data_IF_671417917721
#
_entry.id   IF_671417917721
#
_cell.length_a   1.000
_cell.length_b   1.000
_cell.length_c   1.000
_cell.angle_alpha   90.00
_cell.angle_beta   90.00
_cell.angle_gamma   90.00
#
_symmetry.space_group_name_H-M   'P 1'
#
loop_
_entity.id
_entity.type
_entity.pdbx_description
1 polymer ?
#
# COMPACT_ATOMS: atom_id res chain seq x y z
N UNK A 1 -19.87 12.05 5.75
CA UNK A 1 -18.66 12.44 4.93
C UNK A 1 -18.34 11.00 4.94
N UNK A 2 -18.58 10.98 3.33
CA UNK A 2 -18.00 9.66 2.95
C UNK A 2 -16.53 9.91 3.15
N UNK A 3 -16.02 8.89 3.29
CA UNK A 3 -14.23 9.00 2.97
C UNK A 3 -14.21 7.94 1.56
N UNK A 4 -13.41 8.72 0.73
CA UNK A 4 -13.07 8.18 -0.63
C UNK A 4 -12.36 6.71 -0.42
N UNK A 5 -12.63 5.52 -1.18
CA UNK A 5 -11.97 4.49 -1.22
C UNK A 5 -9.70 5.23 -1.17
N UNK A 6 -9.33 4.41 -0.14
CA UNK A 6 -7.77 5.00 -0.19
C UNK A 6 -7.17 3.98 1.22
N UNK A 7 -6.22 4.48 1.58
CA UNK A 7 -4.80 3.80 2.46
C UNK A 7 -4.75 5.05 3.67
N UNK A 8 -5.12 4.86 5.13
CA UNK A 8 -5.29 5.33 5.97
C UNK A 8 -3.97 5.89 6.23
N UNK A 9 -2.80 5.09 5.66
CA UNK A 9 -1.35 5.08 5.44
C UNK A 9 -1.01 6.43 4.74
N UNK A 10 -1.66 6.49 3.79
CA UNK A 10 -1.32 7.17 2.71
C UNK A 10 -1.51 9.03 2.69
N UNK A 11 -1.04 9.30 3.79
CA UNK A 11 -1.39 10.69 4.58
C UNK A 11 -1.52 11.87 3.12
N UNK A 12 -2.10 12.57 2.58
CA UNK A 12 -1.73 13.66 1.09
C UNK A 12 -0.45 14.62 1.68
N UNK A 13 1.14 14.19 0.86
CA UNK A 13 2.35 14.42 1.04
C UNK A 13 1.73 16.00 0.20
N UNK A 14 2.57 17.04 0.34
CA UNK A 14 3.16 18.01 -0.27
C UNK A 14 3.38 17.36 -1.83
N UNK A 15 2.65 18.41 -2.92
CA UNK A 15 3.71 18.46 -4.27
C UNK A 15 4.78 18.74 -3.77
N UNK A 16 5.78 17.65 -4.40
CA UNK A 16 7.36 17.85 -4.52
C UNK A 16 7.78 18.05 -6.05
N UNK A 17 8.21 18.76 -6.57
CA UNK A 17 9.33 18.47 -7.95
C UNK A 17 10.27 17.75 -7.82
N UNK A 18 10.27 16.30 -7.97
CA UNK A 18 11.45 15.37 -8.10
C UNK A 18 12.95 16.16 -8.44
N UNK A 19 14.01 16.32 -7.77
CA UNK A 19 15.18 16.28 -8.56
C UNK A 19 15.71 15.83 -10.08
N UNK A 20 15.95 16.31 -10.93
CA UNK A 20 16.59 15.78 -11.19
C UNK A 20 18.22 14.51 -11.38
N UNK A 21 17.97 13.44 -11.63
CA UNK A 21 19.06 12.52 -11.43
C UNK A 21 19.17 12.16 -12.56
N UNK A 22 20.79 12.18 -12.74
CA UNK A 22 21.48 11.84 -13.77
C UNK A 22 20.96 9.82 -14.17
N UNK A 23 20.94 9.42 -15.49
CA UNK A 23 20.55 8.21 -15.83
C UNK A 23 19.40 7.70 -15.13
N UNK A 24 18.47 8.70 -15.08
CA UNK A 24 17.06 8.04 -14.43
C UNK A 24 15.74 9.05 -14.98
N UNK A 25 15.16 8.45 -15.77
CA UNK A 25 13.88 8.95 -16.25
C UNK A 25 12.42 8.61 -15.54
N UNK A 26 12.30 10.04 -14.64
CA UNK A 26 11.53 9.79 -13.39
C UNK A 26 10.62 10.01 -14.11
N UNK A 27 10.21 10.26 -15.32
CA UNK A 27 8.76 10.74 -15.53
C UNK A 27 8.03 8.96 -16.36
N UNK A 28 9.36 7.94 -16.99
CA UNK A 28 8.41 6.87 -16.94
C UNK A 28 8.71 5.68 -15.71
N UNK A 29 9.62 6.05 -15.09
CA UNK A 29 9.13 5.90 -13.39
C UNK A 29 8.04 5.68 -12.75
N UNK A 30 7.25 7.42 -13.32
CA UNK A 30 5.99 7.67 -12.53
C UNK A 30 4.82 7.10 -13.07
N UNK A 31 5.00 6.80 -14.46
CA UNK A 31 4.04 6.16 -15.26
C UNK A 31 4.41 4.32 -15.12
N UNK A 32 5.33 4.24 -14.83
CA UNK A 32 5.21 3.02 -14.17
C UNK A 32 4.52 2.51 -13.30
N UNK A 33 4.70 3.28 -12.44
CA UNK A 33 4.13 3.26 -10.83
C UNK A 33 2.35 3.32 -11.27
N UNK A 34 1.77 4.53 -12.14
CA UNK A 34 0.36 4.62 -12.09
C UNK A 34 -0.24 3.29 -13.29
N UNK A 35 1.01 2.65 -13.78
CA UNK A 35 0.63 1.55 -14.30
C UNK A 35 0.40 0.65 -13.24
N UNK A 36 0.98 0.27 -12.39
CA UNK A 36 1.37 -0.54 -11.20
C UNK A 36 0.52 -0.05 -9.82
N UNK A 37 -0.90 0.65 -10.27
CA UNK A 37 -1.91 1.07 -9.53
C UNK A 37 -1.21 1.83 -7.86
N UNK A 38 -0.17 2.24 -7.96
CA UNK A 38 0.14 3.71 -7.52
C UNK A 38 0.39 4.99 -7.71
N UNK A 39 -0.24 5.86 -7.00
CA UNK A 39 -0.12 7.21 -7.70
C UNK A 39 0.98 8.06 -7.42
N UNK A 40 1.75 8.72 -9.17
CA UNK A 40 2.42 9.14 -9.35
C UNK A 40 3.03 9.90 -8.48
N UNK A 41 2.21 11.22 -8.21
CA UNK A 41 2.70 12.22 -7.56
C UNK A 41 3.00 11.82 -5.43
N UNK A 42 2.38 10.80 -5.41
CA UNK A 42 3.18 10.34 -4.18
C UNK A 42 4.53 9.94 -4.61
N UNK A 43 4.86 9.06 -5.49
CA UNK A 43 6.21 8.45 -5.81
C UNK A 43 7.23 9.72 -5.69
N UNK A 44 6.84 10.88 -6.75
CA UNK A 44 7.47 12.09 -6.61
C UNK A 44 8.18 12.71 -5.40
N UNK A 45 6.89 12.57 -4.94
CA UNK A 45 7.10 12.93 -3.18
C UNK A 45 8.17 12.34 -2.36
N UNK A 46 8.11 11.35 -2.40
CA UNK A 46 8.94 10.08 -1.76
C UNK A 46 10.09 10.12 -2.24
N UNK A 47 10.22 10.06 -3.42
CA UNK A 47 11.35 10.26 -3.56
C UNK A 47 12.27 11.25 -3.80
N UNK A 48 11.68 12.35 -3.76
CA UNK A 48 12.23 13.99 -3.81
C UNK A 48 12.93 13.36 -2.38
N UNK A 49 11.91 13.43 -1.30
CA UNK A 49 12.89 13.30 -0.20
C UNK A 49 13.79 12.37 0.56
N UNK A 50 13.62 11.49 0.03
CA UNK A 50 14.81 10.72 -0.19
C UNK A 50 15.95 10.83 -0.22
N UNK A 51 15.99 11.68 -1.92
CA UNK A 51 17.17 12.33 -2.06
C UNK A 51 17.60 13.60 -1.65
N UNK A 52 16.68 14.07 -0.94
CA UNK A 52 17.39 15.07 -0.27
C UNK A 52 18.39 14.85 0.95
N UNK A 53 17.74 13.39 1.93
CA UNK A 53 18.60 13.59 2.71
C UNK A 53 20.04 12.58 2.26
N UNK A 54 20.08 11.87 0.67
CA UNK A 54 20.84 11.38 0.73
C UNK A 54 21.66 11.78 -0.87
N UNK A 55 21.53 12.90 -1.52
CA UNK A 55 21.57 12.95 -3.51
C UNK A 55 22.66 11.64 -3.40
N UNK A 56 24.07 11.46 -2.74
CA UNK A 56 24.83 10.55 -3.58
C UNK A 56 24.37 8.97 -3.53
N UNK A 57 23.00 8.96 -3.01
CA UNK A 57 22.58 7.22 -2.60
C UNK A 57 22.46 6.70 -4.06
N UNK A 58 22.47 6.24 -4.72
CA UNK A 58 21.93 5.27 -5.60
C UNK A 58 20.16 4.94 -5.40
N UNK A 59 19.97 6.12 -6.77
CA UNK A 59 18.29 6.43 -6.77
C UNK A 59 17.78 5.75 -7.19
N UNK A 60 18.15 4.05 -8.15
CA UNK A 60 17.13 3.56 -8.52
C UNK A 60 16.34 2.36 -6.76
N UNK A 61 17.67 2.20 -5.65
CA UNK A 61 17.06 2.22 -4.18
C UNK A 61 15.63 2.82 -3.83
N UNK A 62 16.21 4.52 -3.79
CA UNK A 62 14.98 4.85 -3.83
C UNK A 62 13.70 5.36 -4.57
N UNK A 63 14.22 4.76 -5.70
CA UNK A 63 13.15 5.34 -6.91
C UNK A 63 11.85 3.65 -6.63
N UNK A 64 12.59 2.53 -6.37
CA UNK A 64 11.77 1.46 -5.35
C UNK A 64 11.10 1.45 -4.41
N UNK A 65 11.61 1.99 -3.37
CA UNK A 65 11.01 2.32 -2.23
C UNK A 65 9.70 3.31 -2.32
N UNK A 66 10.15 4.50 -2.66
CA UNK A 66 9.25 5.63 -3.58
C UNK A 66 7.99 4.80 -4.39
N UNK A 67 8.03 3.60 -5.69
CA UNK A 67 7.35 3.09 -5.95
C UNK A 67 6.38 2.29 -4.80
N UNK A 68 6.74 1.61 -3.97
CA UNK A 68 6.10 0.96 -2.74
C UNK A 68 5.22 2.03 -2.25
N UNK A 69 5.80 2.95 -1.48
CA UNK A 69 4.95 3.89 -1.16
C UNK A 69 4.24 4.90 -1.55
N UNK A 70 4.36 4.31 -3.14
CA UNK A 70 3.02 5.15 -3.74
C UNK A 70 2.00 4.17 -3.52
N UNK A 71 1.90 3.34 -3.32
CA UNK A 71 0.91 2.17 -3.71
C UNK A 71 1.29 1.14 -4.57
N UNK A 72 2.09 1.19 -5.14
CA UNK A 72 2.29 0.06 -6.27
C UNK A 72 2.95 -1.38 -5.81
N UNK A 73 2.22 -2.19 -5.46
CA UNK A 73 2.27 -3.22 -4.68
C UNK A 73 2.98 -3.86 -5.17
N UNK A 74 3.19 -4.49 -6.28
CA UNK A 74 3.84 -5.33 -7.25
C UNK A 74 5.49 -5.18 -6.37
N UNK A 75 5.69 -3.73 -5.99
CA UNK A 75 7.20 -3.28 -5.53
C UNK A 75 7.64 -3.70 -4.09
N UNK A 76 6.68 -4.39 -3.20
CA UNK A 76 6.82 -4.80 -1.77
C UNK A 76 8.22 -5.05 -1.48
N UNK A 77 8.08 -6.26 -1.93
CA UNK A 77 9.21 -7.51 -1.90
C UNK A 77 10.49 -6.71 -2.57
N UNK A 78 11.04 -5.90 -3.57
CA UNK A 78 11.81 -5.08 -3.81
C UNK A 78 12.27 -4.00 -2.84
N UNK A 79 10.85 -3.09 -2.42
CA UNK A 79 11.78 -1.87 -1.79
C UNK A 79 12.35 -2.74 -0.45
N UNK A 80 11.16 -3.89 0.56
CA UNK A 80 11.87 -4.23 1.72
C UNK A 80 13.25 -4.67 1.83
N UNK A 81 13.71 -5.33 0.70
CA UNK A 81 15.44 -5.27 0.13
C UNK A 81 16.19 -4.75 0.09
N UNK A 82 15.52 -3.19 -0.77
CA UNK A 82 16.72 -2.32 -0.44
C UNK A 82 16.48 -1.31 0.82
N UNK A 83 15.42 -1.17 1.38
CA UNK A 83 15.31 -1.12 2.95
C UNK A 83 16.57 -1.40 3.85
N UNK A 84 16.65 -2.83 3.86
CA UNK A 84 17.79 -3.56 4.12
C UNK A 84 19.04 -3.19 4.65
N UNK A 85 19.46 -2.77 3.53
CA UNK A 85 20.73 -1.88 2.71
C UNK A 85 20.84 -0.38 3.39
N UNK A 86 19.72 0.34 2.85
CA UNK A 86 19.48 1.83 2.87
C UNK A 86 19.30 1.94 4.34
N UNK A 87 18.70 1.47 4.95
CA UNK A 87 18.48 1.79 6.63
C UNK A 87 19.96 1.47 7.61
N UNK A 88 20.92 0.97 6.38
CA UNK A 88 22.15 0.50 7.53
C UNK A 88 22.52 1.67 7.26
N UNK A 89 22.93 2.66 6.26
CA UNK A 89 23.87 3.51 5.48
C UNK A 89 22.97 4.97 5.33
N UNK A 90 22.32 5.00 5.44
CA UNK A 90 21.21 6.32 5.01
C UNK A 90 20.15 6.00 5.38
N UNK A 91 20.36 6.27 6.88
CA UNK A 91 18.81 5.36 7.52
C UNK A 91 17.07 6.92 6.95
N UNK A 92 18.17 8.09 7.63
CA UNK A 92 17.20 8.90 7.26
C UNK A 92 16.67 9.31 5.82
N UNK A 93 17.27 8.80 4.51
CA UNK A 93 16.50 9.07 3.65
C UNK A 93 15.42 7.72 3.00
N UNK A 94 15.52 6.94 4.24
CA UNK A 94 15.08 5.58 4.38
C UNK A 94 13.84 6.02 4.78
N UNK A 95 13.71 6.50 6.06
CA UNK A 95 12.54 7.07 6.69
C UNK A 95 11.99 8.50 5.57
N UNK A 96 13.08 9.00 5.25
CA UNK A 96 12.25 10.22 3.96
C UNK A 96 11.35 9.63 2.80
N UNK A 97 11.89 8.41 2.55
CA UNK A 97 11.23 8.14 1.55
C UNK A 97 9.77 7.22 1.69
N UNK A 98 10.18 6.96 2.87
CA UNK A 98 8.64 6.04 3.74
C UNK A 98 7.91 6.85 3.99
N UNK A 99 8.18 8.21 4.12
CA UNK A 99 7.44 8.99 4.82
C UNK A 99 7.21 9.03 6.30
N UNK A 100 8.12 8.54 7.06
CA UNK A 100 7.87 8.08 8.57
C UNK A 100 8.56 9.31 9.13
N UNK A 101 8.92 9.13 10.36
CA UNK A 101 9.70 9.93 11.19
C UNK A 101 10.61 8.69 11.51
N UNK A 102 12.42 9.49 11.51
CA UNK A 102 13.61 8.56 11.87
C UNK A 102 13.42 7.41 12.80
N UNK A 103 12.58 8.03 14.32
CA UNK A 103 12.38 7.27 15.23
C UNK A 103 11.40 6.00 14.93
N UNK A 104 10.80 5.69 13.89
CA UNK A 104 9.68 4.98 13.86
C UNK A 104 10.38 4.14 12.74
N UNK A 105 11.51 3.95 12.10
CA UNK A 105 11.92 3.49 10.41
C UNK A 105 12.80 2.13 11.27
N UNK A 106 12.86 1.72 12.34
CA UNK A 106 13.50 0.63 12.84
C UNK A 106 12.16 -0.28 13.64
N UNK A 107 11.15 0.48 14.03
CA UNK A 107 10.21 -0.44 14.59
C UNK A 107 9.10 -0.92 13.12
N UNK A 108 9.22 -0.02 12.18
CA UNK A 108 8.56 -0.60 11.05
C UNK A 108 8.92 -1.43 10.35
N UNK A 109 10.21 -1.61 10.23
CA UNK A 109 10.73 -2.32 9.25
C UNK A 109 10.86 -4.12 10.02
N UNK A 110 11.06 -4.05 11.70
CA UNK A 110 10.63 -5.34 12.22
C UNK A 110 9.56 -5.90 11.88
N UNK A 111 8.54 -4.87 12.25
CA UNK A 111 7.03 -4.80 12.20
C UNK A 111 6.27 -5.62 10.55
N UNK A 112 7.04 -5.09 9.42
CA UNK A 112 6.87 -5.65 8.29
C UNK A 112 7.56 -7.42 7.74
N UNK A 113 7.99 -7.53 8.48
CA UNK A 113 8.58 -9.26 8.88
C UNK A 113 7.24 -10.43 9.16
N UNK A 114 6.47 -9.71 10.05
CA UNK A 114 4.93 -10.45 10.78
C UNK A 114 3.70 -9.91 10.04
N UNK A 115 3.74 -8.84 9.93
CA UNK A 115 2.51 -7.56 9.70
C UNK A 115 2.92 -6.53 8.56
N UNK A 116 2.52 -7.06 7.35
CA UNK A 116 2.72 -5.99 6.39
C UNK A 116 1.79 -5.02 6.56
N UNK A 117 0.79 -4.67 7.30
CA UNK A 117 0.16 -3.78 7.15
C UNK A 117 0.12 -2.41 8.32
N UNK A 118 1.59 -2.71 9.08
CA UNK A 118 1.99 -1.71 9.78
C UNK A 118 2.15 -0.37 9.85
N UNK A 119 2.08 0.12 10.32
CA UNK A 119 2.88 1.81 9.78
C UNK A 119 2.43 2.13 11.47
N UNK A 120 3.19 3.26 11.82
CA UNK A 120 3.32 4.03 13.78
C UNK A 120 1.89 4.48 13.58
N UNK A 121 1.30 5.22 12.60
CA UNK A 121 0.07 5.86 13.09
C UNK A 121 -1.11 4.62 13.21
N UNK A 122 -1.45 3.19 13.07
CA UNK A 122 -2.60 2.25 12.63
C UNK A 122 -3.24 2.36 13.86
N UNK A 123 -2.68 2.29 14.92
CA UNK A 123 -3.58 2.31 16.33
C UNK A 123 -4.15 3.57 16.17
N UNK A 124 -4.17 5.05 15.93
CA UNK A 124 -5.08 5.53 16.04
C UNK A 124 -6.41 5.39 14.75
N UNK A 125 -5.90 4.75 14.04
CA UNK A 125 -7.12 4.27 12.92
C UNK A 125 -7.86 2.80 13.51
N UNK A 126 -7.73 2.70 14.55
CA UNK A 126 -8.35 1.53 15.28
C UNK A 126 -8.16 -0.14 14.06
N UNK A 127 -7.13 -0.13 13.79
CA UNK A 127 -7.02 -1.38 13.15
C UNK A 127 -7.17 -0.99 11.56
N UNK A 128 -8.05 -0.04 11.20
CA UNK A 128 -8.68 0.00 9.56
C UNK A 128 -7.08 0.42 8.76
N UNK A 129 -7.20 -0.41 7.54
CA UNK A 129 -5.65 0.05 6.96
C UNK A 129 -6.48 0.95 5.62
N UNK A 130 -7.35 0.57 4.90
CA UNK A 130 -7.58 1.33 3.67
C UNK A 130 -9.19 0.54 3.67
N UNK A 131 -10.03 1.43 2.72
CA UNK A 131 -11.20 0.86 2.03
C UNK A 131 -10.87 0.78 0.69
N UNK A 132 -11.80 -0.09 0.11
CA UNK A 132 -11.45 -0.96 -1.24
C UNK A 132 -12.78 -0.81 -1.95
N UNK A 133 -12.57 -0.87 -3.37
CA UNK A 133 -13.86 -1.19 -4.23
C UNK A 133 -14.40 0.12 -5.21
N UNK A 134 -16.10 0.22 -4.97
CA UNK A 134 -16.82 1.45 -5.08
C UNK A 134 -17.90 0.75 -5.76
N UNK A 135 -18.89 1.48 -6.17
CA UNK A 135 -19.75 1.25 -7.21
C UNK A 135 -19.41 1.91 -8.65
N UNK A 136 -19.42 0.58 -9.50
CA UNK A 136 -18.73 0.70 -10.86
C UNK A 136 -19.65 2.12 -11.75
N UNK A 137 -21.46 2.63 -11.10
CA UNK A 137 -21.51 3.96 -12.07
C UNK A 137 -20.69 5.03 -11.10
N UNK A 138 -19.83 5.03 -10.35
CA UNK A 138 -19.11 6.26 -9.70
C UNK A 138 -17.54 5.36 -9.84
N UNK A 139 -17.08 4.87 -10.99
CA UNK A 139 -15.96 4.84 -11.46
C UNK A 139 -15.21 3.70 -10.30
N UNK A 140 -15.96 2.67 -9.26
CA UNK A 140 -15.48 1.62 -9.12
C UNK A 140 -15.82 0.13 -9.39
N UNK A 141 -15.46 -0.26 -8.43
CA UNK A 141 -15.43 -2.12 -9.57
C UNK A 141 -16.73 -2.92 -9.28
N UNK A 142 -17.62 -2.72 -8.43
CA UNK A 142 -18.43 -3.68 -8.00
C UNK A 142 -20.08 -2.82 -8.63
N UNK A 143 -20.81 -4.26 -9.03
CA UNK A 143 -22.08 -3.93 -9.54
C UNK A 143 -23.28 -4.01 -8.75
N UNK A 144 -22.86 -4.55 -7.33
CA UNK A 144 -23.39 -5.17 -6.19
C UNK A 144 -22.14 -4.85 -5.09
N UNK A 145 -22.92 -4.40 -3.78
CA UNK A 145 -22.38 -4.45 -2.58
C UNK A 145 -21.55 -5.61 -2.19
N UNK A 146 -20.12 -5.95 -1.60
CA UNK A 146 -19.89 -6.93 -1.43
C UNK A 146 -20.50 -7.52 0.32
N UNK A 147 -20.85 -9.06 -0.01
CA UNK A 147 -21.43 -9.47 0.91
C UNK A 147 -20.54 -10.20 2.07
N UNK A 148 -19.83 -11.05 1.36
CA UNK A 148 -18.75 -11.87 1.97
C UNK A 148 -17.37 -11.97 1.72
N UNK A 149 -16.28 -11.97 2.77
CA UNK A 149 -14.79 -12.06 2.58
C UNK A 149 -14.13 -13.35 2.92
N UNK A 150 -13.33 -14.09 2.53
CA UNK A 150 -13.05 -15.19 2.96
C UNK A 150 -10.86 -14.59 2.89
N UNK A 151 -10.24 -15.34 3.68
CA UNK A 151 -8.57 -14.57 3.65
C UNK A 151 -8.13 -16.00 3.00
N UNK A 152 -7.47 -15.60 2.14
CA UNK A 152 -6.60 -16.36 1.41
C UNK A 152 -5.41 -17.25 1.88
N UNK A 153 -4.48 -18.30 0.84
CA UNK A 153 -3.27 -18.65 1.86
C UNK A 153 -2.23 -17.64 1.46
N UNK A 154 -1.82 -16.67 0.51
CA UNK A 154 -1.55 -15.70 -0.10
C UNK A 154 -1.59 -14.62 1.31
N UNK A 155 -0.41 -13.94 2.30
CA UNK A 155 -0.05 -12.96 2.84
C UNK A 155 -1.01 -11.84 2.62
N UNK A 156 -2.06 -11.35 3.21
CA UNK A 156 -2.57 -9.64 2.86
C UNK A 156 -3.62 -10.10 1.53
N UNK A 157 -3.93 -10.98 1.18
CA UNK A 157 -4.69 -11.80 -0.04
C UNK A 157 -6.08 -11.90 0.70
N UNK A 158 -7.35 -11.58 -0.11
CA UNK A 158 -8.89 -11.63 0.29
C UNK A 158 -9.82 -11.65 -0.95
N UNK A 159 -10.34 -12.94 -0.73
CA UNK A 159 -11.94 -13.21 -1.71
C UNK A 159 -12.87 -12.57 -0.79
N UNK A 160 -13.56 -11.51 -2.02
CA UNK A 160 -14.52 -10.92 -1.78
C UNK A 160 -16.06 -11.48 -2.65
N UNK A 161 -17.12 -11.60 -2.05
CA UNK A 161 -18.36 -11.76 -2.97
C UNK A 161 -19.09 -10.58 -3.30
N UNK A 162 -19.21 -10.29 -4.35
CA UNK A 162 -20.54 -9.12 -4.89
C UNK A 162 -20.98 -9.66 -5.76
N UNK A 163 -22.33 -9.84 -5.28
CA UNK A 163 -23.68 -10.75 -6.20
C UNK A 163 -22.98 -12.19 -6.26
N UNK A 164 -22.93 -12.50 -7.81
CA UNK A 164 -22.78 -13.94 -7.89
C UNK A 164 -21.06 -13.79 -8.29
N UNK A 165 -20.53 -12.78 -8.29
CA UNK A 165 -18.88 -12.76 -8.81
C UNK A 165 -17.89 -12.56 -7.21
N UNK A 166 -17.14 -13.10 -7.40
CA UNK A 166 -15.24 -13.54 -6.45
C UNK A 166 -14.91 -12.78 -7.32
N UNK A 167 -14.10 -11.57 -5.88
CA UNK A 167 -12.49 -10.87 -6.57
C UNK A 167 -11.90 -11.07 -5.61
N UNK A 168 -10.34 -10.83 -5.80
CA UNK A 168 -9.36 -11.24 -5.12
C UNK A 168 -8.78 -9.75 -5.01
N UNK A 169 -8.67 -9.39 -3.51
CA UNK A 169 -8.50 -8.00 -3.22
C UNK A 169 -6.49 -8.89 -2.48
N UNK A 170 -5.55 -8.12 -3.21
CA UNK A 170 -3.80 -8.44 -2.50
C UNK A 170 -3.86 -6.91 -1.77
N UNK A 171 -3.22 -6.63 -0.30
CA UNK A 171 -3.10 -5.17 0.07
C UNK A 171 -2.31 -5.34 1.03
N UNK A 172 -1.49 -4.36 1.09
CA UNK A 172 -0.58 -4.13 2.06
C UNK A 172 -0.91 -2.41 3.07
N UNK A 173 0.25 -1.94 3.86
CA UNK A 173 -0.14 -0.87 4.13
C UNK A 173 -0.29 0.66 3.27
N UNK A 174 0.30 0.03 2.04
CA UNK A 174 0.52 1.78 1.03
C UNK A 174 -0.49 1.09 -0.34
N UNK A 175 -0.55 0.21 -0.40
CA UNK A 175 -1.51 -0.36 -1.69
C UNK A 175 -2.12 -1.47 -1.65
N UNK A 176 -3.32 -1.50 -2.37
CA UNK A 176 -4.15 -2.31 -3.11
C UNK A 176 -4.51 -2.70 -4.44
N UNK A 177 -4.71 -4.13 -4.52
CA UNK A 177 -5.50 -4.22 -6.20
C UNK A 177 -6.33 -4.84 -5.81
N UNK A 178 -6.93 -5.10 -6.87
CA UNK A 178 -8.60 -5.80 -7.12
C UNK A 178 -8.57 -6.81 -8.45
N UNK A 179 -8.63 -7.74 -8.35
CA UNK A 179 -9.10 -8.47 -10.11
C UNK A 179 -9.97 -9.26 -9.82
N UNK A 180 -11.26 -9.50 -10.83
CA UNK A 180 -11.76 -10.67 -10.76
C UNK A 180 -11.55 -12.04 -10.76
N UNK A 181 -12.09 -13.20 -9.84
CA UNK A 181 -12.12 -14.22 -10.03
C UNK A 181 -12.85 -15.27 -10.61
N UNK A 182 -12.17 -16.48 -11.50
CA UNK A 182 -13.08 -17.15 -12.11
C UNK A 182 -13.67 -18.42 -11.51
N UNK A 183 -13.44 -18.35 -10.40
CA UNK A 183 -13.72 -19.57 -9.54
C UNK A 183 -14.29 -18.74 -8.16
N UNK A 184 -14.59 -19.60 -7.21
CA UNK A 184 -14.55 -19.24 -5.80
C UNK A 184 -13.39 -19.66 -5.31
N UNK A 185 -12.99 -18.92 -4.71
CA UNK A 185 -11.46 -19.20 -4.11
C UNK A 185 -11.87 -20.11 -2.93
N UNK A 186 -10.76 -21.12 -2.27
CA UNK A 186 -10.32 -21.70 -1.11
C UNK A 186 -9.85 -20.79 -0.13
N UNK A 187 -10.43 -20.82 1.15
CA UNK A 187 -9.98 -20.10 2.24
C UNK A 187 -9.08 -20.75 2.82
N UNK A 188 -8.17 -19.87 2.86
CA UNK A 188 -6.71 -20.04 4.08
C UNK A 188 -6.91 -19.91 5.71
N UNK A 189 -5.78 -20.21 6.19
CA UNK A 189 -6.18 -20.01 7.34
C UNK A 189 -6.20 -18.90 7.99
N UNK A 190 -6.47 -17.96 7.71
CA UNK A 190 -6.70 -16.26 8.28
C UNK A 190 -5.80 -15.71 8.94
N UNK A 191 -5.74 -14.66 9.53
CA UNK A 191 -5.19 -14.40 10.48
C UNK A 191 -5.41 -13.21 11.59
N UNK A 192 -4.70 -11.40 11.80
CA UNK A 192 -4.72 -11.11 12.57
C UNK A 192 -5.50 -9.58 11.76
N UNK A 193 -5.97 -9.90 9.79
CA UNK A 193 -6.11 -9.12 9.36
C UNK A 193 -7.34 -10.08 8.58
N UNK A 194 -8.28 -9.06 8.67
CA UNK A 194 -9.27 -9.50 7.52
C UNK A 194 -10.23 -8.46 6.81
N UNK A 195 -11.40 -8.68 5.83
CA UNK A 195 -12.33 -7.64 4.98
C UNK A 195 -13.33 -7.64 6.14
N UNK A 196 -13.95 -6.22 6.31
CA UNK A 196 -15.17 -6.12 6.83
C UNK A 196 -16.30 -5.59 5.99
N UNK A 197 -16.99 -6.06 5.67
CA UNK A 197 -18.10 -5.67 4.57
C UNK A 197 -19.49 -4.99 5.25
N UNK A 198 -19.85 -3.79 4.61
CA UNK A 198 -21.20 -2.99 5.86
C UNK A 198 -22.13 -3.47 4.54
N UNK A 199 -23.69 -3.74 5.19
CA UNK A 199 -24.62 -3.60 4.46
C UNK A 199 -24.80 -2.45 3.43
N UNK A 200 -25.27 -2.31 2.52
CA UNK A 200 -25.53 -1.01 1.07
C UNK A 200 -24.51 -0.04 1.14
N UNK A 201 -22.72 -0.17 1.88
CA UNK A 201 -21.82 0.17 1.62
C UNK A 201 -21.42 -0.70 0.26
N UNK A 202 -20.86 0.12 -0.91
CA UNK A 202 -19.83 -0.39 -2.20
C UNK A 202 -18.02 -1.01 -1.41
N UNK A 203 -18.22 -0.34 -0.60
CA UNK A 203 -16.44 -0.78 -0.16
C UNK A 203 -16.29 -2.12 0.96
N UNK A 204 -15.39 -2.55 0.70
CA UNK A 204 -14.86 -3.31 1.81
C UNK A 204 -13.51 -3.12 2.36
N UNK A 205 -13.63 -2.84 3.71
CA UNK A 205 -12.59 -2.41 4.69
C UNK A 205 -11.30 -3.21 5.23
N UNK A 206 -10.33 -3.17 4.75
CA UNK A 206 -9.26 -4.51 5.51
C UNK A 206 -9.06 -3.73 6.61
N UNK A 207 -9.02 -4.14 7.81
CA UNK A 207 -8.87 -4.38 9.48
C UNK A 207 -8.20 -5.52 9.95
N UNK A 208 -7.00 -5.01 10.16
CA UNK A 208 -6.59 -5.87 11.47
C UNK A 208 -6.61 -6.07 12.88
N UNK A 209 -6.83 -6.87 13.44
CA UNK A 209 -7.35 -6.86 15.29
C UNK A 209 -5.89 -6.59 15.68
N UNK A 210 -6.14 -5.73 16.92
CA UNK A 210 -4.59 -5.43 17.59
C UNK A 210 -3.93 -6.83 18.10
N UNK A 211 -3.21 -6.88 18.42
CA UNK A 211 -2.40 -7.94 19.37
C UNK A 211 -3.36 -7.95 20.47
N UNK A 212 -3.69 -9.15 20.90
CA UNK A 212 -4.23 -9.39 22.53
C UNK A 212 -3.42 -9.19 23.70
#
# INVERSE_FOLDING_TARGET
MIKRPGHLAAAPTAPASPPRVEGIDLDLAGRNVDSAGGDPRVFAASFAAGVAEAPDTDAVDLAGIAAWRAGALAFRDDALRRLDGLSQTHPDAAAAALGLDRADLDAFLEAQRGDRFWWPGRAASRGYVCAVGGFVGLGGVWVAPPAESVALADPGAFGIRTGEEWWRLDADVWGARIRPLDEPPEAGPGGAASVICFPDSYLAWVHVRDAA
#
